data_IF_271754605799
#
_entry.id   IF_271754605799
#
_cell.length_a   1.000
_cell.length_b   1.000
_cell.length_c   1.000
_cell.angle_alpha   90.00
_cell.angle_beta   90.00
_cell.angle_gamma   90.00
#
_symmetry.space_group_name_H-M   'P 1'
#
loop_
_entity.id
_entity.type
_entity.pdbx_description
1 polymer ?
#
# COMPACT_ATOMS: atom_id res chain seq x y z
N UNK A 1 0.61 22.33 -51.32
CA UNK A 1 -0.13 21.65 -50.24
C UNK A 1 1.10 20.75 -49.35
N UNK A 2 2.08 21.43 -49.08
CA UNK A 2 3.30 20.72 -48.00
C UNK A 2 3.49 21.92 -46.65
N UNK A 3 3.61 22.88 -46.92
CA UNK A 3 3.55 24.04 -45.68
C UNK A 3 2.68 23.86 -44.37
N UNK A 4 1.02 23.47 -44.70
CA UNK A 4 0.57 23.37 -43.47
C UNK A 4 0.71 21.93 -42.90
N UNK A 5 0.92 21.27 -43.41
CA UNK A 5 1.36 19.88 -42.64
C UNK A 5 2.90 19.90 -41.75
N UNK A 6 3.90 20.87 -42.09
CA UNK A 6 4.95 21.47 -41.79
C UNK A 6 4.79 22.39 -40.49
N UNK A 7 3.95 23.16 -40.24
CA UNK A 7 3.48 23.79 -39.49
C UNK A 7 2.88 23.17 -38.32
N UNK A 8 1.79 22.15 -38.94
CA UNK A 8 1.23 21.59 -37.91
C UNK A 8 2.07 20.75 -36.80
N UNK A 9 3.12 19.41 -37.28
CA UNK A 9 4.18 18.94 -36.98
C UNK A 9 4.95 19.96 -35.93
N UNK A 10 5.39 20.97 -36.42
CA UNK A 10 6.23 22.18 -35.43
C UNK A 10 5.13 22.30 -34.36
N UNK A 11 3.91 22.66 -34.17
CA UNK A 11 3.08 23.13 -32.97
C UNK A 11 2.64 21.47 -32.62
N UNK A 12 2.40 20.62 -32.65
CA UNK A 12 2.47 18.90 -31.86
C UNK A 12 3.75 19.34 -31.49
N UNK A 13 5.45 19.11 -32.01
CA UNK A 13 6.69 19.41 -31.02
C UNK A 13 6.39 20.49 -29.98
N UNK A 14 6.50 21.41 -29.94
CA UNK A 14 5.60 22.55 -28.87
C UNK A 14 5.38 22.37 -28.52
N UNK A 15 4.07 21.66 -28.25
CA UNK A 15 2.93 21.70 -27.32
C UNK A 15 3.52 20.07 -26.78
N UNK A 16 3.88 19.47 -27.19
CA UNK A 16 4.63 18.24 -26.27
C UNK A 16 5.86 18.44 -25.57
N UNK A 17 6.74 19.14 -26.06
CA UNK A 17 7.77 19.91 -24.87
C UNK A 17 7.24 20.28 -24.29
N UNK A 18 6.34 21.27 -24.17
CA UNK A 18 5.24 22.07 -23.19
C UNK A 18 5.10 21.07 -21.92
N UNK A 19 4.09 20.08 -22.76
CA UNK A 19 3.84 19.26 -21.76
C UNK A 19 4.85 18.59 -20.84
N UNK A 20 5.78 17.65 -21.86
CA UNK A 20 6.92 17.42 -20.88
C UNK A 20 7.54 17.77 -20.13
N UNK A 21 7.33 19.42 -19.99
CA UNK A 21 8.10 20.15 -19.42
C UNK A 21 7.53 20.15 -17.73
N UNK A 22 6.45 20.79 -18.30
CA UNK A 22 5.21 20.77 -17.16
C UNK A 22 5.31 19.18 -16.57
N UNK A 23 5.10 18.15 -16.62
CA UNK A 23 5.33 17.08 -16.44
C UNK A 23 6.47 16.85 -15.60
N UNK A 24 7.43 17.02 -16.15
CA UNK A 24 8.56 16.75 -15.33
C UNK A 24 8.82 17.74 -14.00
N UNK A 25 8.31 19.05 -14.12
CA UNK A 25 9.00 20.29 -13.29
C UNK A 25 7.51 19.88 -12.05
N UNK A 26 6.43 19.39 -12.28
CA UNK A 26 5.36 18.71 -11.63
C UNK A 26 6.02 17.65 -10.73
N UNK A 27 6.32 16.35 -11.53
CA UNK A 27 6.94 15.57 -10.79
C UNK A 27 8.12 15.71 -10.13
N UNK A 28 9.05 16.82 -10.19
CA UNK A 28 10.32 17.25 -9.25
C UNK A 28 9.67 17.79 -8.06
N UNK A 29 8.52 18.80 -8.19
CA UNK A 29 8.17 19.80 -7.42
C UNK A 29 7.30 19.16 -6.30
N UNK A 30 6.28 18.47 -6.65
CA UNK A 30 5.03 17.51 -6.16
C UNK A 30 5.59 16.32 -6.27
N UNK A 31 6.72 15.70 -5.24
CA UNK A 31 6.95 14.29 -5.59
C UNK A 31 6.19 13.80 -3.66
N UNK A 32 5.38 14.51 -3.09
CA UNK A 32 5.33 14.29 -2.28
C UNK A 32 3.52 14.53 -1.56
N UNK A 33 3.05 15.46 -2.70
CA UNK A 33 2.10 16.11 -2.28
C UNK A 33 0.69 15.47 -2.92
N UNK A 34 0.75 14.20 -3.24
CA UNK A 34 -0.48 13.79 -3.86
C UNK A 34 -0.75 12.46 -3.09
N UNK A 35 0.12 12.60 -1.44
CA UNK A 35 -0.70 11.28 -0.95
C UNK A 35 -2.13 12.17 -0.38
N UNK A 36 -3.14 12.00 -0.66
CA UNK A 36 -4.16 11.73 -0.09
C UNK A 36 -3.91 11.03 1.70
N UNK A 37 -3.51 12.14 2.25
CA UNK A 37 -3.31 11.17 3.53
C UNK A 37 -4.47 11.61 3.99
N UNK A 38 -5.76 10.67 4.48
CA UNK A 38 -7.38 10.60 4.92
C UNK A 38 -6.79 11.74 6.17
N UNK A 39 -7.58 12.61 6.19
CA UNK A 39 -7.55 12.97 7.25
C UNK A 39 -8.39 12.10 7.93
N UNK A 40 -8.23 11.81 8.86
CA UNK A 40 -8.59 10.71 10.49
C UNK A 40 -8.63 11.26 11.21
N UNK A 41 -9.90 11.90 11.56
CA UNK A 41 -10.20 12.47 12.81
C UNK A 41 -9.54 11.51 13.90
N UNK A 42 -9.03 12.47 15.31
CA UNK A 42 -8.18 11.46 16.12
C UNK A 42 -9.01 10.43 17.04
N UNK A 43 -10.16 10.70 16.66
CA UNK A 43 -11.07 9.63 17.30
C UNK A 43 -11.57 8.74 16.21
N UNK A 44 -11.36 8.59 15.17
CA UNK A 44 -11.47 7.40 14.13
C UNK A 44 -10.01 6.88 14.53
N UNK A 45 -9.09 6.85 14.31
CA UNK A 45 -7.82 6.40 14.72
C UNK A 45 -7.89 5.75 15.75
N UNK A 46 -8.23 6.37 17.06
CA UNK A 46 -8.52 5.10 18.67
C UNK A 46 -9.55 3.81 18.21
N UNK A 47 -10.60 4.31 17.97
CA UNK A 47 -11.75 3.61 17.22
C UNK A 47 -10.91 2.24 16.65
N UNK A 48 -10.67 2.82 15.00
CA UNK A 48 -9.47 1.49 14.48
C UNK A 48 -8.86 1.07 15.17
N UNK A 49 -7.72 1.68 16.08
CA UNK A 49 -7.06 0.52 16.97
C UNK A 49 -7.73 -0.61 18.04
N UNK A 50 -8.81 -0.30 18.64
CA UNK A 50 -9.41 -1.24 19.40
C UNK A 50 -10.19 -2.02 18.52
N UNK A 51 -10.93 -1.80 17.01
CA UNK A 51 -11.41 -2.91 16.33
C UNK A 51 -10.28 -3.68 16.16
N UNK A 52 -8.86 -2.80 15.60
CA UNK A 52 -8.24 -3.96 15.21
C UNK A 52 -7.67 -5.36 16.25
N UNK A 53 -7.36 -4.46 17.52
CA UNK A 53 -7.06 -5.70 18.54
C UNK A 53 -8.39 -6.08 18.99
N UNK A 54 -9.17 -6.48 18.44
CA UNK A 54 -10.30 -6.97 18.66
C UNK A 54 -10.18 -7.70 17.64
N UNK A 55 -10.42 -7.77 16.47
CA UNK A 55 -10.23 -8.81 15.01
C UNK A 55 -8.64 -9.64 15.55
N UNK A 56 -7.81 -9.10 16.06
CA UNK A 56 -7.08 -9.93 16.39
C UNK A 56 -6.74 -10.73 16.85
N UNK A 57 -7.62 -10.74 18.12
CA UNK A 57 -8.21 -11.50 19.40
C UNK A 57 -9.17 -12.91 18.53
N UNK A 58 -10.00 -13.01 17.86
CA UNK A 58 -10.52 -13.84 16.78
C UNK A 58 -10.15 -14.58 16.08
N UNK A 59 -8.70 -14.06 16.19
CA UNK A 59 -7.84 -15.17 15.10
C UNK A 59 -7.22 -16.49 16.21
N UNK A 60 -7.42 -17.60 15.75
CA UNK A 60 -7.31 -18.53 16.71
C UNK A 60 -5.88 -18.71 16.97
N UNK A 61 -5.54 -19.08 18.40
CA UNK A 61 -4.78 -19.19 18.86
C UNK A 61 -3.58 -20.52 17.64
N UNK A 62 -2.57 -19.40 17.31
CA UNK A 62 -1.29 -20.45 16.92
C UNK A 62 -0.37 -19.68 16.07
N UNK A 63 0.36 -20.53 14.96
CA UNK A 63 1.26 -19.51 13.99
C UNK A 63 1.17 -18.35 13.56
N UNK A 64 -0.46 -18.31 12.71
CA UNK A 64 -1.23 -17.38 11.87
C UNK A 64 -0.86 -16.36 12.88
N UNK A 65 -1.65 -16.21 13.94
CA UNK A 65 -1.61 -15.30 15.12
C UNK A 65 -0.22 -14.40 15.16
N UNK A 66 0.56 -15.45 15.59
CA UNK A 66 1.87 -14.93 16.16
C UNK A 66 2.41 -13.97 14.44
N UNK A 67 2.45 -14.68 13.33
CA UNK A 67 2.95 -13.86 12.06
C UNK A 67 1.93 -12.11 12.12
N UNK A 68 0.76 -12.48 11.70
CA UNK A 68 -0.03 -11.31 11.98
C UNK A 68 0.05 -10.41 12.72
N UNK A 69 0.29 -10.88 14.07
CA UNK A 69 0.70 -9.49 15.45
C UNK A 69 1.99 -8.83 14.89
N UNK A 70 3.14 -10.08 14.85
CA UNK A 70 4.44 -9.62 14.72
C UNK A 70 4.27 -8.72 13.43
N UNK A 71 4.39 -8.73 12.36
CA UNK A 71 3.92 -7.58 11.22
C UNK A 71 3.09 -6.38 11.59
N UNK A 72 2.34 -6.49 11.79
CA UNK A 72 1.02 -5.24 12.24
C UNK A 72 1.21 -4.20 13.43
N UNK A 73 1.35 -5.40 14.57
CA UNK A 73 1.24 -5.10 15.78
C UNK A 73 2.95 -4.26 16.69
N UNK A 74 3.84 -5.29 15.88
CA UNK A 74 5.32 -5.54 16.54
C UNK A 74 6.38 -4.64 15.31
N UNK A 75 5.58 -4.38 14.01
CA UNK A 75 6.65 -3.91 13.30
C UNK A 75 7.82 -4.30 12.73
N UNK A 76 7.70 -5.86 12.59
CA UNK A 76 8.56 -6.73 12.99
C UNK A 76 8.60 -7.51 11.22
N UNK A 77 9.72 -7.92 10.62
CA UNK A 77 9.55 -8.06 9.22
C UNK A 77 9.41 -9.45 8.77
N UNK A 78 8.79 -10.14 7.54
CA UNK A 78 8.81 -10.94 7.33
C UNK A 78 10.00 -12.43 7.91
N UNK A 79 11.31 -11.77 7.41
CA UNK A 79 12.34 -12.26 7.68
C UNK A 79 12.62 -12.45 9.10
N UNK A 80 12.43 -11.55 9.89
CA UNK A 80 12.70 -11.73 11.25
C UNK A 80 11.29 -12.82 11.66
N UNK A 81 10.25 -12.97 11.38
CA UNK A 81 9.91 -13.43 12.04
C UNK A 81 9.55 -14.95 11.35
N UNK A 82 10.42 -15.46 10.85
CA UNK A 82 10.83 -16.60 9.64
C UNK A 82 11.82 -16.94 10.85
N UNK A 83 12.58 -16.09 11.30
CA UNK A 83 13.94 -16.66 11.95
C UNK A 83 13.19 -16.74 13.16
N UNK A 84 12.20 -16.23 14.24
CA UNK A 84 11.61 -16.53 15.34
C UNK A 84 10.78 -17.94 15.11
N UNK A 85 10.23 -18.41 14.17
CA UNK A 85 9.27 -19.16 14.07
C UNK A 85 9.56 -20.40 13.56
N UNK A 86 11.07 -20.31 13.12
CA UNK A 86 11.86 -21.32 12.20
C UNK A 86 11.24 -21.97 11.22
N UNK A 87 10.41 -20.99 10.12
CA UNK A 87 9.82 -21.20 8.97
C UNK A 87 10.75 -20.47 7.90
N UNK A 88 10.50 -20.88 6.86
CA UNK A 88 10.94 -19.87 5.57
C UNK A 88 10.13 -19.02 5.45
N UNK A 89 10.60 -17.85 4.81
CA UNK A 89 9.78 -16.80 4.33
C UNK A 89 8.55 -17.06 3.65
N UNK A 90 8.84 -17.76 2.86
CA UNK A 90 7.29 -18.15 2.27
C UNK A 90 6.56 -18.71 3.05
N UNK A 91 6.73 -19.30 4.18
CA UNK A 91 5.61 -20.10 4.85
C UNK A 91 5.32 -19.00 5.93
N UNK A 92 6.27 -18.18 5.94
CA UNK A 92 5.26 -16.93 6.90
C UNK A 92 4.27 -16.23 5.87
N UNK A 93 4.41 -15.65 4.91
CA UNK A 93 3.79 -15.60 3.56
C UNK A 93 2.31 -16.18 3.43
N UNK A 94 2.31 -17.56 3.61
CA UNK A 94 1.33 -18.67 3.23
C UNK A 94 0.41 -18.48 4.56
N UNK A 95 1.43 -18.34 5.82
CA UNK A 95 0.45 -18.01 7.07
C UNK A 95 -0.28 -16.50 7.05
N UNK A 96 0.51 -15.76 6.59
CA UNK A 96 -0.23 -14.40 6.34
C UNK A 96 -1.26 -14.55 5.65
N UNK A 97 -1.29 -15.13 4.26
CA UNK A 97 -2.35 -15.19 3.48
C UNK A 97 -3.41 -16.20 4.09
N UNK A 98 -2.84 -17.25 4.45
CA UNK A 98 -4.26 -17.82 4.86
C UNK A 98 -4.67 -17.00 5.98
N UNK A 99 -4.22 -16.64 7.17
CA UNK A 99 -4.78 -15.95 8.05
C UNK A 99 -5.70 -14.62 7.42
N UNK A 100 -5.38 -13.59 6.78
CA UNK A 100 -5.85 -12.91 6.62
C UNK A 100 -7.37 -13.23 5.46
N UNK A 101 -6.84 -14.54 4.72
CA UNK A 101 -8.52 -14.91 4.31
C UNK A 101 -9.00 -15.01 4.70
N UNK A 102 -8.98 -15.76 6.40
CA UNK A 102 -10.04 -16.55 7.22
C UNK A 102 -11.16 -15.19 7.77
N UNK A 103 -9.71 -13.98 8.14
CA UNK A 103 -10.58 -12.69 8.61
C UNK A 103 -11.37 -12.06 8.14
N UNK A 104 -10.83 -11.92 6.69
CA UNK A 104 -11.94 -11.59 5.76
C UNK A 104 -13.20 -12.28 5.50
N UNK A 105 -13.20 -13.29 4.99
CA UNK A 105 -14.38 -14.30 5.46
C UNK A 105 -15.48 -14.53 6.98
N UNK A 106 -15.29 -14.25 7.83
CA UNK A 106 -15.38 -13.87 9.19
C UNK A 106 -16.66 -12.40 9.47
N UNK A 107 -15.58 -11.07 8.10
CA UNK A 107 -15.61 -9.98 8.29
C UNK A 107 -17.23 -9.83 6.85
N UNK A 108 -17.27 -10.54 5.83
CA UNK A 108 -18.28 -10.54 5.09
C UNK A 108 -19.17 -11.00 5.34
N UNK A 109 -19.83 -11.84 6.69
CA UNK A 109 -20.84 -12.48 7.05
C UNK A 109 -21.09 -11.51 8.14
#
# INVERSE_FOLDING_TARGET
MSDVNYYKKELQRIAWRLQYKARSTRKRECSWMEYNHPYYHPFEMVDNRIFVQQLLAEIQPGIGRKIIHGLFIKNQTETQLAKELNISQQGVNKWKRKTLKSLSQKMSL
#
